data_IF_415908507459
#
_entry.id   IF_415908507459
#
_cell.length_a   1.000
_cell.length_b   1.000
_cell.length_c   1.000
_cell.angle_alpha   90.00
_cell.angle_beta   90.00
_cell.angle_gamma   90.00
#
_symmetry.space_group_name_H-M   'P 1'
#
loop_
_entity.id
_entity.type
_entity.pdbx_description
1 polymer ?
#
# COMPACT_ATOMS: atom_id res chain seq x y z
N UNK A 1 12.28 13.47 -31.35
CA UNK A 1 11.67 14.32 -30.68
C UNK A 1 10.59 13.02 -29.69
N UNK A 2 11.66 12.04 -28.98
CA UNK A 2 10.29 11.20 -28.07
C UNK A 2 9.76 11.76 -26.82
N UNK A 3 8.80 12.40 -26.77
CA UNK A 3 7.87 13.01 -25.60
C UNK A 3 6.57 12.55 -25.22
N UNK A 4 6.11 11.19 -25.74
CA UNK A 4 4.93 10.65 -25.00
C UNK A 4 5.19 9.26 -24.47
N UNK A 5 5.97 8.47 -23.81
CA UNK A 5 6.59 7.42 -23.19
C UNK A 5 5.92 7.82 -21.67
N UNK A 6 6.44 8.76 -21.24
CA UNK A 6 6.27 9.41 -19.76
C UNK A 6 4.81 8.99 -19.20
N UNK A 7 3.67 9.16 -19.82
CA UNK A 7 2.41 9.34 -19.56
C UNK A 7 1.61 8.10 -19.71
N UNK A 8 2.04 7.31 -20.25
CA UNK A 8 1.19 5.91 -20.38
C UNK A 8 1.77 4.89 -19.23
N UNK A 9 3.23 4.90 -18.97
CA UNK A 9 3.69 4.25 -17.72
C UNK A 9 2.99 5.00 -16.15
N UNK A 10 2.95 6.15 -16.47
CA UNK A 10 2.15 6.69 -14.98
C UNK A 10 0.57 6.05 -14.94
N UNK A 11 0.17 6.63 -15.98
CA UNK A 11 -1.83 5.44 -16.27
C UNK A 11 -1.83 4.28 -16.18
N UNK A 12 -0.43 3.42 -16.02
CA UNK A 12 -0.70 1.77 -16.15
C UNK A 12 -0.33 1.75 -14.10
N UNK A 13 0.32 2.29 -13.49
CA UNK A 13 0.79 2.53 -12.43
C UNK A 13 -0.12 2.75 -11.47
N UNK A 14 -0.95 4.12 -11.79
CA UNK A 14 -2.16 4.74 -10.99
C UNK A 14 -2.65 3.37 -11.18
N UNK A 15 -3.66 2.49 -12.58
CA UNK A 15 -4.32 1.93 -12.26
C UNK A 15 -4.20 0.67 -11.75
N UNK A 16 -3.24 0.22 -11.68
CA UNK A 16 -2.58 -1.11 -11.15
C UNK A 16 -2.90 -1.13 -9.62
N UNK A 17 -2.23 0.60 -9.22
CA UNK A 17 -2.30 0.83 -7.50
C UNK A 17 -3.63 1.19 -7.10
N UNK A 18 -4.82 1.74 -7.98
CA UNK A 18 -6.21 1.50 -7.94
C UNK A 18 -6.80 0.13 -7.38
N UNK A 19 -5.97 -0.80 -8.48
CA UNK A 19 -6.86 -2.38 -8.26
C UNK A 19 -6.16 -2.57 -6.95
N UNK A 20 -5.01 -2.65 -6.77
CA UNK A 20 -4.32 -3.23 -5.45
C UNK A 20 -5.22 -2.65 -4.19
N UNK A 21 -5.66 -1.31 -4.34
CA UNK A 21 -6.29 -1.00 -2.51
C UNK A 21 -7.88 -1.90 -3.34
N UNK A 22 -8.51 -1.75 -4.24
CA UNK A 22 -9.72 -2.51 -3.91
C UNK A 22 -9.60 -3.88 -4.01
N UNK A 23 -8.95 -4.36 -3.98
CA UNK A 23 -8.22 -5.56 -3.40
C UNK A 23 -8.28 -5.72 -2.45
N UNK A 24 -7.22 -5.42 -1.38
CA UNK A 24 -6.92 -5.49 0.22
C UNK A 24 -7.43 -4.62 0.59
N UNK A 25 -8.46 -3.15 0.69
CA UNK A 25 -9.38 -2.71 1.10
C UNK A 25 -10.23 -3.44 2.07
N UNK A 26 -11.23 -4.63 1.32
CA UNK A 26 -11.78 -5.09 1.97
C UNK A 26 -11.28 -5.78 2.99
N UNK A 27 -9.96 -6.72 2.83
CA UNK A 27 -9.43 -7.99 3.99
C UNK A 27 -8.69 -6.49 5.44
N UNK A 28 -8.53 -5.68 4.55
CA UNK A 28 -7.72 -4.64 5.88
C UNK A 28 -8.82 -4.27 6.82
N UNK A 29 -10.39 -3.67 6.51
CA UNK A 29 -11.30 -3.66 6.97
C UNK A 29 -11.69 -4.71 7.95
N UNK A 30 -11.77 -5.84 7.56
CA UNK A 30 -12.02 -6.86 8.52
C UNK A 30 -11.00 -7.42 9.06
N UNK A 31 -9.51 -7.28 9.41
CA UNK A 31 -8.55 -7.40 9.97
C UNK A 31 -8.71 -6.12 11.17
N UNK A 32 -9.15 -4.99 10.64
CA UNK A 32 -9.57 -3.69 11.89
C UNK A 32 -10.71 -3.95 12.59
N UNK A 33 -11.56 -4.60 11.94
CA UNK A 33 -13.14 -5.23 12.52
C UNK A 33 -12.94 -6.17 13.64
N UNK A 34 -12.14 -7.11 13.13
CA UNK A 34 -11.68 -8.14 14.64
C UNK A 34 -11.18 -7.55 15.34
N UNK A 35 -9.86 -6.27 15.23
CA UNK A 35 -9.39 -5.84 16.18
C UNK A 35 -10.32 -5.46 17.04
N UNK A 36 -11.01 -4.74 16.87
CA UNK A 36 -12.16 -4.14 17.59
C UNK A 36 -13.23 -4.79 18.73
N UNK A 37 -13.34 -6.23 17.85
CA UNK A 37 -13.85 -7.04 18.61
C UNK A 37 -12.85 -7.72 20.01
N UNK A 38 -11.48 -7.71 19.79
CA UNK A 38 -10.73 -7.71 20.59
C UNK A 38 -10.59 -6.14 21.64
N UNK A 39 -11.32 -5.38 21.85
CA UNK A 39 -11.21 -3.80 21.98
C UNK A 39 -10.20 -2.90 21.80
N UNK A 40 -9.48 -3.38 20.59
CA UNK A 40 -8.70 -1.99 19.84
C UNK A 40 -9.61 -1.11 19.38
N UNK A 41 -9.25 0.13 19.42
CA UNK A 41 -9.62 1.45 18.38
C UNK A 41 -9.40 1.48 17.63
N UNK A 42 -10.15 1.23 16.50
CA UNK A 42 -10.07 1.69 15.19
C UNK A 42 -8.85 2.27 14.39
N UNK A 43 -8.88 3.27 14.69
CA UNK A 43 -7.71 4.42 14.29
C UNK A 43 -6.47 3.84 14.95
N UNK A 44 -6.09 3.33 15.62
CA UNK A 44 -5.21 2.74 16.48
C UNK A 44 -4.65 1.62 15.58
N UNK A 45 -5.69 0.62 15.33
CA UNK A 45 -5.20 -0.04 14.20
C UNK A 45 -4.64 -0.21 13.16
N UNK A 46 -5.66 1.23 12.47
CA UNK A 46 -5.05 1.57 11.16
C UNK A 46 -4.28 2.51 11.29
N UNK A 47 -3.29 3.24 12.28
CA UNK A 47 -2.26 3.98 12.09
C UNK A 47 -1.17 2.54 12.51
N UNK A 48 -1.03 1.51 13.61
CA UNK A 48 -0.30 1.04 13.26
C UNK A 48 0.31 -0.10 11.91
N UNK A 49 -1.05 -0.22 11.32
CA UNK A 49 -1.12 -0.83 10.07
C UNK A 49 -0.43 -0.21 9.29
N UNK A 50 -0.81 1.34 8.66
CA UNK A 50 -0.12 1.99 7.60
C UNK A 50 1.48 2.34 8.44
N UNK A 51 2.07 2.46 9.70
CA UNK A 51 3.02 2.23 10.13
C UNK A 51 4.25 1.55 9.23
N UNK A 52 3.29 -0.48 9.98
CA UNK A 52 3.95 -1.36 9.55
C UNK A 52 4.60 -1.85 7.76
N UNK A 53 3.23 -0.91 6.87
CA UNK A 53 3.46 -0.87 6.03
C UNK A 53 4.30 0.11 5.00
N UNK A 54 4.91 0.98 5.82
CA UNK A 54 5.40 1.85 5.43
C UNK A 54 7.18 1.78 5.85
N UNK A 55 7.12 1.05 6.94
CA UNK A 55 8.51 0.62 7.18
C UNK A 55 8.62 -0.96 5.46
N UNK A 56 8.28 -1.64 5.50
CA UNK A 56 7.84 -2.66 4.78
C UNK A 56 8.04 -2.36 2.89
N UNK A 57 7.90 -0.94 2.77
CA UNK A 57 8.25 -0.33 1.13
C UNK A 57 9.34 0.68 1.27
N UNK A 58 9.69 0.93 2.72
CA UNK A 58 11.21 1.59 2.99
C UNK A 58 12.00 0.16 2.52
N UNK A 59 11.94 -0.72 3.32
CA UNK A 59 12.59 -2.31 3.13
C UNK A 59 12.89 -2.27 1.70
N UNK A 60 11.62 -2.72 0.87
CA UNK A 60 11.75 -2.83 -0.43
C UNK A 60 11.94 -1.89 -1.58
N UNK A 61 12.05 -0.79 -1.38
CA UNK A 61 13.08 0.47 -1.89
C UNK A 61 14.60 0.32 -1.91
N UNK A 62 15.28 -0.16 -0.50
CA UNK A 62 16.39 -0.09 -0.21
C UNK A 62 17.12 -1.48 -0.60
N UNK A 63 16.46 -2.29 -0.70
CA UNK A 63 16.33 -4.02 -1.34
C UNK A 63 16.97 -3.64 -2.71
N UNK A 64 16.01 -2.89 -3.42
CA UNK A 64 15.74 -3.01 -4.96
C UNK A 64 17.51 -1.67 -5.23
N UNK A 65 17.89 -0.95 -4.58
CA UNK A 65 19.27 -0.10 -4.91
C UNK A 65 20.71 -0.95 -4.50
N UNK A 66 20.28 -2.60 -3.73
CA UNK A 66 21.21 -2.89 -3.24
C UNK A 66 21.67 -3.81 -4.48
N UNK A 67 20.69 -3.88 -5.33
CA UNK A 67 20.50 -4.79 -6.08
C UNK A 67 20.52 -4.40 -7.77
N UNK A 68 20.89 -3.09 -7.66
CA UNK A 68 21.38 -2.21 -9.34
C UNK A 68 22.72 -1.56 -8.58
#
# INVERSE_FOLDING_TARGET
>A
MHVLDTNFDNVKFTKRLLHTRAVFEPRLLEIIRSAQAQGYEAAEVAMAIADAADDLILALASEHKAQH
#
